data_IF_517507253448
#
_entry.id   IF_517507253448
#
_cell.length_a   1.000
_cell.length_b   1.000
_cell.length_c   1.000
_cell.angle_alpha   90.00
_cell.angle_beta   90.00
_cell.angle_gamma   90.00
#
_symmetry.space_group_name_H-M   'P 1'
#
loop_
_entity.id
_entity.type
_entity.pdbx_description
1 polymer ?
#
# COMPACT_ATOMS: atom_id res chain seq x y z
N UNK A 1 7.78 7.94 3.86
CA UNK A 1 6.37 7.92 4.41
C UNK A 1 5.57 8.73 3.82
N UNK A 2 4.81 8.13 3.26
CA UNK A 2 3.96 8.41 1.95
C UNK A 2 2.33 8.05 2.71
N UNK A 3 1.86 8.53 3.95
CA UNK A 3 0.38 8.59 4.05
C UNK A 3 0.52 9.80 4.29
N UNK A 4 -0.84 10.20 3.81
CA UNK A 4 -1.26 11.64 4.00
C UNK A 4 -3.02 11.93 3.87
N UNK A 5 -3.12 12.52 4.62
CA UNK A 5 -4.42 12.89 5.28
C UNK A 5 -5.09 14.17 4.65
N UNK A 6 -6.35 13.93 4.05
CA UNK A 6 -7.34 15.12 3.50
C UNK A 6 -8.35 15.48 4.33
N UNK A 7 -8.31 17.38 4.43
CA UNK A 7 -9.19 18.19 5.10
C UNK A 7 -10.44 17.45 5.11
N UNK A 8 -10.82 17.69 4.31
CA UNK A 8 -12.36 16.59 4.07
C UNK A 8 -12.42 15.12 4.33
N UNK A 9 -11.88 14.56 4.70
CA UNK A 9 -12.02 13.16 5.36
C UNK A 9 -11.38 12.88 6.19
N UNK A 10 -11.60 12.52 7.27
CA UNK A 10 -10.58 11.74 8.48
C UNK A 10 -9.95 10.37 8.08
N UNK A 11 -10.16 9.79 6.88
CA UNK A 11 -9.28 8.78 6.42
C UNK A 11 -8.07 8.64 6.46
N UNK A 12 -7.40 8.40 6.34
CA UNK A 12 -5.45 7.98 5.73
C UNK A 12 -5.57 7.49 4.32
N UNK A 13 -4.86 8.36 3.59
CA UNK A 13 -4.39 7.57 2.17
C UNK A 13 -3.41 6.90 2.39
N UNK A 14 -3.02 6.07 1.17
CA UNK A 14 -1.66 5.63 1.09
C UNK A 14 -1.53 5.47 -0.71
N UNK A 15 -0.30 5.15 -0.51
CA UNK A 15 0.29 5.84 -2.20
C UNK A 15 1.44 4.78 -2.12
N UNK A 16 1.47 3.23 -2.49
CA UNK A 16 2.09 2.33 -2.96
C UNK A 16 2.75 2.09 -4.19
N UNK A 17 3.89 1.67 -4.24
CA UNK A 17 4.57 1.66 -5.76
C UNK A 17 5.06 -0.39 -5.49
N UNK A 18 4.31 -0.82 -6.54
CA UNK A 18 4.77 -2.10 -6.79
C UNK A 18 6.70 -2.69 -6.76
N UNK A 19 7.19 -3.52 -6.46
CA UNK A 19 8.74 -3.66 -6.55
C UNK A 19 9.00 -4.31 -7.80
N UNK A 20 8.91 -3.57 -8.71
CA UNK A 20 9.57 -3.92 -10.42
C UNK A 20 8.97 -2.68 -11.14
N UNK A 21 8.04 -1.70 -10.75
CA UNK A 21 7.90 -0.59 -12.14
C UNK A 21 6.20 -1.22 -12.26
N UNK A 22 5.22 -0.82 -11.74
CA UNK A 22 4.30 -0.85 -12.31
C UNK A 22 3.27 0.04 -11.79
N UNK A 23 1.86 0.04 -12.04
CA UNK A 23 0.69 0.62 -11.33
C UNK A 23 0.64 0.90 -10.05
N UNK A 24 0.65 2.15 -9.54
CA UNK A 24 1.13 2.39 -8.01
C UNK A 24 -0.60 2.60 -7.55
N UNK A 25 -0.68 1.36 -6.33
CA UNK A 25 -1.27 1.27 -5.52
C UNK A 25 -1.97 2.59 -4.62
N UNK A 26 -3.03 3.18 -4.99
CA UNK A 26 -3.35 4.36 -4.30
C UNK A 26 -4.75 4.09 -3.98
N UNK A 27 -5.06 4.21 -2.56
CA UNK A 27 -6.43 4.35 -2.01
C UNK A 27 -6.30 4.66 -0.93
N UNK A 28 -7.75 4.57 -0.38
CA UNK A 28 -8.67 5.31 0.97
C UNK A 28 -8.06 3.83 1.98
N UNK A 29 -7.12 3.88 3.58
CA UNK A 29 -7.33 3.22 4.27
C UNK A 29 -8.30 2.93 4.96
N UNK A 30 -9.44 3.85 4.59
CA UNK A 30 -10.50 3.15 5.70
C UNK A 30 -10.61 3.68 6.98
N UNK A 31 -9.39 4.05 7.85
CA UNK A 31 -9.09 4.47 9.13
C UNK A 31 -8.44 6.00 9.38
N UNK A 32 -9.58 6.21 10.59
CA UNK A 32 -8.79 7.80 11.05
C UNK A 32 -7.10 7.56 11.80
N UNK A 33 -7.31 6.10 12.15
CA UNK A 33 -6.13 6.22 13.16
C UNK A 33 -4.77 5.56 12.36
N UNK A 34 -3.70 6.47 12.89
CA UNK A 34 -2.29 6.93 12.41
C UNK A 34 -1.63 5.66 12.43
N UNK A 35 -1.61 4.45 13.04
CA UNK A 35 -1.30 3.37 13.84
C UNK A 35 -1.68 2.00 12.69
N UNK A 36 -2.90 2.21 13.11
CA UNK A 36 -3.55 1.02 12.05
C UNK A 36 -3.37 1.65 10.59
N UNK A 37 -3.29 2.64 9.88
CA UNK A 37 -2.89 3.16 8.78
C UNK A 37 -1.93 2.52 8.55
N UNK A 38 -0.52 2.77 9.33
CA UNK A 38 0.68 2.32 9.09
C UNK A 38 0.77 0.53 9.35
N UNK A 39 0.02 0.24 9.99
CA UNK A 39 -0.34 -1.39 9.81
C UNK A 39 -0.49 -2.09 7.93
N UNK A 40 -1.82 -1.16 8.03
CA UNK A 40 -2.30 -1.80 6.78
C UNK A 40 -1.43 -1.46 6.05
N UNK A 41 -0.78 -0.19 5.74
CA UNK A 41 0.54 -0.12 4.65
C UNK A 41 1.55 -1.24 4.69
N UNK A 42 2.07 -1.10 5.89
CA UNK A 42 2.97 -2.09 6.24
C UNK A 42 2.63 -3.63 5.46
N UNK A 43 1.36 -4.49 5.71
CA UNK A 43 0.73 -5.72 5.21
C UNK A 43 0.68 -5.47 3.99
N UNK A 44 0.24 -4.48 3.27
CA UNK A 44 0.27 -4.11 1.76
C UNK A 44 1.00 -4.28 0.93
N UNK A 45 2.49 -3.70 1.33
CA UNK A 45 3.70 -3.67 0.87
C UNK A 45 4.73 -4.86 1.06
N UNK A 46 4.06 -5.85 2.25
CA UNK A 46 4.74 -6.73 2.38
C UNK A 46 3.56 -8.15 1.50
N UNK A 47 2.98 -7.82 1.28
CA UNK A 47 1.62 -8.81 0.26
C UNK A 47 2.16 -8.78 -1.38
N UNK A 48 2.70 -7.43 -2.33
CA UNK A 48 2.61 -6.86 -3.28
C UNK A 48 4.44 -7.36 -3.26
N UNK A 49 5.20 -7.26 -1.92
CA UNK A 49 6.37 -8.00 -2.22
C UNK A 49 6.25 -9.57 -2.79
N UNK A 50 5.50 -10.07 -1.62
CA UNK A 50 5.40 -11.35 -2.24
C UNK A 50 4.50 -11.64 -3.57
N UNK A 51 3.79 -10.88 -4.22
CA UNK A 51 3.49 -10.96 -5.06
C UNK A 51 4.06 -11.09 -6.12
N UNK A 52 5.26 -9.68 -6.27
CA UNK A 52 6.38 -9.70 -7.20
C UNK A 52 7.09 -10.81 -7.13
N UNK A 53 7.59 -11.28 -5.82
CA UNK A 53 8.86 -12.56 -5.81
C UNK A 53 7.89 -13.97 -6.65
N UNK A 54 6.51 -13.95 -5.84
CA UNK A 54 6.11 -15.39 -7.02
C UNK A 54 5.83 -15.10 -7.98
N UNK A 55 5.01 -13.69 -8.90
CA UNK A 55 4.86 -13.58 -10.26
C UNK A 55 6.38 -13.93 -11.15
N UNK A 56 7.60 -13.36 -10.45
CA UNK A 56 9.16 -13.91 -11.16
C UNK A 56 9.23 -15.11 -10.75
N UNK A 57 8.12 -16.07 -10.48
CA UNK A 57 8.74 -17.61 -10.25
C UNK A 57 7.50 -18.71 -11.11
N UNK A 58 6.84 -17.71 -11.73
CA UNK A 58 5.83 -18.66 -12.65
C UNK A 58 6.15 -18.27 -14.40
N UNK A 59 7.15 -17.86 -14.62
CA UNK A 59 7.53 -17.78 -16.41
C UNK A 59 8.54 -18.79 -16.30
N UNK A 60 8.35 -19.75 -16.96
CA UNK A 60 9.01 -20.87 -16.73
C UNK A 60 8.05 -21.75 -18.46
#
# INVERSE_FOLDING_TARGET
MSLYKRDRSSNWYYKLYPPGGGTPLQGSTGTSDRAKAQEFHDRLKASLWDQAKLSNAFEI
#
